data_IF_785072819350
#
_entry.id   IF_785072819350
#
_cell.length_a   1.000
_cell.length_b   1.000
_cell.length_c   1.000
_cell.angle_alpha   90.00
_cell.angle_beta   90.00
_cell.angle_gamma   90.00
#
_symmetry.space_group_name_H-M   'P 1'
#
loop_
_entity.id
_entity.type
_entity.pdbx_description
1 polymer ?
#
# COMPACT_ATOMS: atom_id res chain seq x y z
N UNK A 1 -0.44 5.24 9.05
CA UNK A 1 -0.46 6.05 7.65
C UNK A 1 -0.66 5.51 7.02
N UNK A 2 0.28 4.34 6.42
CA UNK A 2 0.03 3.55 5.45
C UNK A 2 -1.29 2.85 4.48
N UNK A 3 -2.20 1.87 5.60
CA UNK A 3 -3.39 1.76 5.50
C UNK A 3 -4.43 2.93 5.01
N UNK A 4 -4.30 3.91 5.92
CA UNK A 4 -5.61 5.22 5.66
C UNK A 4 -4.75 5.77 3.97
N UNK A 5 -3.55 6.01 3.73
CA UNK A 5 -3.23 6.17 2.36
C UNK A 5 -3.25 5.60 1.25
N UNK A 6 -3.67 4.09 1.16
CA UNK A 6 -3.61 3.18 0.41
C UNK A 6 -5.62 2.98 0.16
N UNK A 7 -6.42 3.39 1.36
CA UNK A 7 -7.57 3.36 1.59
C UNK A 7 -8.21 4.17 0.90
N UNK A 8 -7.72 5.46 1.55
CA UNK A 8 -8.23 7.17 0.73
C UNK A 8 -7.63 7.15 -0.82
N UNK A 9 -6.99 6.01 -1.20
CA UNK A 9 -6.54 6.04 -2.80
C UNK A 9 -7.28 4.93 -3.59
N UNK A 10 -8.07 4.68 -2.77
CA UNK A 10 -9.17 2.97 -3.23
C UNK A 10 -7.84 2.19 -3.57
N UNK A 11 -7.11 2.10 -3.42
CA UNK A 11 -6.10 0.81 -3.72
C UNK A 11 -6.68 -0.44 -2.72
N UNK A 12 -7.31 -0.17 -1.74
CA UNK A 12 -7.57 -1.05 -1.08
C UNK A 12 -8.71 -0.55 -0.47
N UNK A 13 -9.97 -1.54 0.16
CA UNK A 13 -11.22 -1.48 1.08
C UNK A 13 -11.06 -2.00 2.11
N UNK A 14 -12.02 -1.77 2.79
CA UNK A 14 -11.72 -2.19 4.22
C UNK A 14 -13.42 -2.69 4.14
N UNK A 15 -13.13 -4.24 4.28
CA UNK A 15 -14.43 -5.23 4.39
C UNK A 15 -14.60 -5.19 6.24
N UNK A 16 -15.01 -3.98 6.60
CA UNK A 16 -15.48 -3.92 8.00
C UNK A 16 -16.88 -5.12 8.29
N UNK A 17 -16.43 -6.10 9.48
CA UNK A 17 -17.64 -6.71 9.97
C UNK A 17 -18.80 -5.83 10.28
N UNK A 18 -19.94 -6.67 10.47
CA UNK A 18 -21.21 -6.01 10.65
C UNK A 18 -21.20 -4.93 12.18
N UNK A 19 -20.35 -4.89 12.47
CA UNK A 19 -19.68 -4.45 14.03
C UNK A 19 -18.90 -3.51 13.51
N UNK A 20 -18.05 -3.35 12.97
CA UNK A 20 -17.23 -2.36 12.51
C UNK A 20 -15.74 -2.72 13.08
N UNK A 21 -15.59 -4.00 13.51
CA UNK A 21 -14.11 -4.44 14.22
C UNK A 21 -13.32 -5.48 12.76
N UNK A 22 -12.58 -5.77 12.99
CA UNK A 22 -11.35 -6.45 12.31
C UNK A 22 -10.94 -7.56 12.86
N UNK A 23 -11.54 -8.19 13.15
CA UNK A 23 -10.95 -10.04 13.95
C UNK A 23 -11.12 -10.52 12.78
N UNK A 24 -9.88 -11.33 13.04
CA UNK A 24 -9.19 -12.32 12.70
C UNK A 24 -10.69 -13.67 11.81
N UNK A 25 -10.77 -14.17 10.95
CA UNK A 25 -11.65 -15.67 10.60
C UNK A 25 -10.73 -16.55 10.58
N UNK A 26 -11.40 -16.88 11.65
CA UNK A 26 -10.43 -18.63 11.72
C UNK A 26 -11.41 -19.59 11.34
N UNK A 27 -10.69 -20.76 10.69
CA UNK A 27 -11.64 -22.31 10.90
C UNK A 27 -11.30 -22.21 11.97
N UNK A 28 -12.02 -24.51 11.51
CA UNK A 28 -12.57 -24.78 12.37
C UNK A 28 -11.59 -25.58 13.58
N UNK A 29 -10.50 -25.34 13.01
CA UNK A 29 -9.57 -25.71 13.50
C UNK A 29 -8.28 -24.32 14.34
N UNK A 30 -9.02 -23.74 14.52
CA UNK A 30 -8.49 -22.50 14.68
C UNK A 30 -7.13 -21.62 14.06
N UNK A 31 -7.54 -22.23 12.85
CA UNK A 31 -6.10 -21.29 12.06
C UNK A 31 -6.72 -20.46 11.07
N UNK A 32 -6.38 -19.01 11.22
CA UNK A 32 -6.58 -17.64 10.62
C UNK A 32 -6.56 -17.81 9.48
N UNK A 33 -7.77 -18.01 8.38
CA UNK A 33 -8.45 -17.85 7.36
C UNK A 33 -8.15 -16.88 6.72
N UNK A 34 -9.07 -15.49 7.15
CA UNK A 34 -9.47 -14.34 6.34
C UNK A 34 -8.55 -13.36 7.49
N UNK A 35 -8.11 -12.29 6.84
CA UNK A 35 -6.99 -11.34 7.47
C UNK A 35 -7.63 -10.56 7.63
N UNK A 36 -8.20 -9.61 8.95
CA UNK A 36 -8.31 -8.31 8.80
C UNK A 36 -9.27 -7.47 8.58
N UNK A 37 -10.37 -7.72 7.61
CA UNK A 37 -11.41 -7.54 6.53
C UNK A 37 -10.66 -5.97 6.02
N UNK A 38 -9.31 -6.76 4.97
CA UNK A 38 -8.72 -5.77 4.03
C UNK A 38 -8.91 -6.22 2.94
N UNK A 39 -9.19 -6.11 1.75
CA UNK A 39 -9.48 -6.33 0.33
C UNK A 39 -8.00 -5.61 -0.35
N UNK A 40 -7.54 -6.82 -0.57
CA UNK A 40 -6.25 -6.59 -1.60
C UNK A 40 -5.99 -6.88 -3.62
N UNK A 41 -7.45 -7.03 -3.32
CA UNK A 41 -7.95 -7.74 -4.84
C UNK A 41 -7.29 -6.48 -6.06
N UNK A 42 -7.81 -5.05 -5.78
CA UNK A 42 -7.23 -3.96 -6.58
C UNK A 42 -5.42 -4.05 -6.76
N UNK A 43 -5.16 -4.19 -5.72
CA UNK A 43 -3.67 -4.21 -5.67
C UNK A 43 -2.94 -5.32 -6.38
N UNK A 44 -3.36 -7.02 -6.71
CA UNK A 44 -3.20 -7.92 -7.34
C UNK A 44 -3.43 -7.72 -8.38
N UNK A 45 -4.78 -7.32 -8.98
CA UNK A 45 -5.31 -7.31 -10.36
C UNK A 45 -4.41 -5.68 -11.13
N UNK A 46 -4.29 -5.17 -10.47
CA UNK A 46 -3.44 -4.27 -10.92
C UNK A 46 -1.56 -3.65 -10.99
N UNK A 47 -1.38 -5.17 -10.29
CA UNK A 47 0.04 -5.57 -9.99
C UNK A 47 1.34 -4.01 -10.87
N UNK A 48 0.81 -5.06 -12.24
CA UNK A 48 2.01 -4.29 -12.97
C UNK A 48 2.16 -2.60 -13.36
N UNK A 49 1.00 -2.15 -13.30
CA UNK A 49 0.99 -0.80 -13.43
C UNK A 49 1.37 -0.11 -12.43
N UNK A 50 0.77 -0.37 -11.21
CA UNK A 50 1.03 -0.20 -9.83
C UNK A 50 3.03 -0.17 -9.69
N UNK A 51 3.36 -0.98 -9.95
CA UNK A 51 5.10 -1.38 -9.93
C UNK A 51 5.40 -0.56 -10.69
N UNK A 52 4.80 -0.59 -12.09
CA UNK A 52 5.78 0.83 -12.89
C UNK A 52 5.56 2.35 -12.51
N UNK A 53 4.21 2.32 -11.76
CA UNK A 53 3.91 4.06 -11.09
C UNK A 53 5.61 4.10 -10.06
N UNK A 54 5.39 3.13 -9.47
CA UNK A 54 6.36 3.27 -7.76
C UNK A 54 7.36 3.45 -8.74
N UNK A 55 8.29 2.60 -9.51
CA UNK A 55 9.34 2.51 -10.04
C UNK A 55 9.62 3.86 -10.57
N UNK A 56 8.90 4.83 -11.72
CA UNK A 56 8.98 5.53 -11.66
C UNK A 56 9.15 6.72 -10.64
N UNK A 57 8.32 6.96 -9.61
CA UNK A 57 8.39 7.94 -8.94
C UNK A 57 9.59 7.81 -7.61
N UNK A 58 10.31 6.38 -7.90
CA UNK A 58 11.47 6.40 -6.88
C UNK A 58 12.87 6.63 -7.79
N UNK A 59 12.61 6.80 -9.27
CA UNK A 59 13.78 7.78 -10.03
C UNK A 59 14.10 8.54 -9.86
N UNK A 60 12.36 9.51 -10.23
CA UNK A 60 12.36 10.98 -9.82
C UNK A 60 12.49 11.67 -8.81
N UNK A 61 12.32 10.79 -7.12
CA UNK A 61 12.79 10.89 -6.14
C UNK A 61 14.53 11.28 -6.17
N UNK A 62 14.73 10.16 -6.73
CA UNK A 62 16.26 9.81 -6.30
C UNK A 62 17.06 10.84 -7.52
N UNK A 63 16.31 11.38 -8.33
CA UNK A 63 17.18 12.49 -9.46
C UNK A 63 17.15 13.69 -8.14
N UNK A 64 16.06 13.82 -8.12
CA UNK A 64 15.58 14.90 -7.11
C UNK A 64 17.01 15.50 -5.90
N UNK A 65 16.98 14.13 -5.60
CA UNK A 65 18.33 14.26 -4.60
C UNK A 65 19.42 14.42 -4.74
N UNK A 66 19.19 13.90 -6.06
CA UNK A 66 21.09 13.97 -6.48
C UNK A 66 21.22 15.38 -7.17
N UNK A 67 20.21 16.10 -7.42
CA UNK A 67 20.42 17.26 -8.13
C UNK A 67 20.28 18.59 -6.86
N UNK A 68 19.93 18.07 -5.57
CA UNK A 68 19.84 18.79 -4.42
C UNK A 68 21.64 18.44 -4.00
N UNK A 69 21.78 17.31 -3.78
CA UNK A 69 23.08 17.52 -3.25
C UNK A 69 23.82 17.61 -4.35
N UNK A 70 23.83 17.77 -5.73
CA UNK A 70 24.70 18.97 -6.16
C UNK A 70 25.01 20.38 -6.22
N UNK A 71 23.98 20.91 -6.27
CA UNK A 71 23.54 22.23 -6.38
C UNK A 71 24.18 22.68 -4.33
N UNK A 72 24.22 22.17 -3.53
CA UNK A 72 24.35 22.34 -2.36
C UNK A 72 26.36 21.93 -1.85
N UNK A 73 26.93 21.20 -2.50
CA UNK A 73 28.12 20.82 -2.49
C UNK A 73 28.89 22.27 -3.46
N UNK A 74 28.32 22.64 -4.60
CA UNK A 74 28.76 23.64 -5.04
C UNK A 74 28.92 25.15 -4.72
N UNK A 75 27.95 25.18 -3.63
CA UNK A 75 27.95 26.45 -2.65
C UNK A 75 29.05 26.01 -1.27
#
# INVERSE_FOLDING_TARGET
RMLSSLFDAGLITMQDSGNYKRYPVRNRDGAIVDGCGIDMRILIARYRELDQLVRQAKAEKSAASAALRRYRGAL
#
